data_IF_646315019682
#
_entry.id   IF_646315019682
#
_cell.length_a   1.000
_cell.length_b   1.000
_cell.length_c   1.000
_cell.angle_alpha   90.00
_cell.angle_beta   90.00
_cell.angle_gamma   90.00
#
_symmetry.space_group_name_H-M   'P 1'
#
loop_
_entity.id
_entity.type
_entity.pdbx_description
1 polymer ?
#
# COMPACT_ATOMS: atom_id res chain seq x y z
N UNK A 1 -25.91 7.57 -17.35
CA UNK A 1 -26.49 7.93 -16.79
C UNK A 1 -25.77 9.00 -15.39
N UNK A 2 -24.97 8.30 -14.75
CA UNK A 2 -24.10 9.18 -13.47
C UNK A 2 -23.54 10.40 -14.14
N UNK A 3 -23.04 10.33 -15.22
CA UNK A 3 -22.63 11.83 -15.57
C UNK A 3 -23.57 12.72 -15.64
N UNK A 4 -24.67 12.50 -16.50
CA UNK A 4 -25.36 13.46 -17.19
C UNK A 4 -26.27 14.27 -15.63
N UNK A 5 -26.47 12.93 -14.83
CA UNK A 5 -26.93 13.74 -13.73
C UNK A 5 -26.06 14.43 -12.93
N UNK A 6 -24.91 14.31 -12.67
CA UNK A 6 -23.56 15.07 -11.92
C UNK A 6 -22.86 16.23 -13.06
N UNK A 7 -23.33 16.13 -14.56
CA UNK A 7 -22.46 16.96 -14.89
C UNK A 7 -23.46 18.35 -15.59
N UNK A 8 -25.13 17.76 -15.71
CA UNK A 8 -25.82 19.02 -16.32
C UNK A 8 -26.92 19.46 -15.09
N UNK A 9 -27.54 18.22 -14.68
CA UNK A 9 -28.97 18.38 -13.95
C UNK A 9 -28.74 18.48 -12.28
N UNK A 10 -27.50 18.11 -11.63
CA UNK A 10 -26.66 18.71 -10.07
C UNK A 10 -26.22 20.45 -10.51
N UNK A 11 -25.62 20.82 -11.47
CA UNK A 11 -24.97 21.89 -11.71
C UNK A 11 -26.63 23.18 -12.00
N UNK A 12 -27.29 22.41 -12.44
CA UNK A 12 -29.19 23.27 -12.35
C UNK A 12 -29.10 23.51 -11.48
N UNK A 13 -29.36 22.51 -10.69
CA UNK A 13 -30.03 22.77 -9.24
C UNK A 13 -29.08 23.32 -8.09
N UNK A 14 -27.88 23.49 -8.58
CA UNK A 14 -27.30 24.51 -7.60
C UNK A 14 -27.28 25.84 -7.97
N UNK A 15 -27.14 25.74 -9.41
CA UNK A 15 -27.64 27.30 -10.05
C UNK A 15 -28.68 27.93 -9.51
N UNK A 16 -30.01 27.00 -9.72
CA UNK A 16 -31.65 27.12 -9.08
C UNK A 16 -31.57 27.90 -8.00
N UNK A 17 -30.96 26.88 -7.03
CA UNK A 17 -30.12 27.92 -5.66
C UNK A 17 -29.33 28.77 -5.34
N UNK A 18 -29.25 29.57 -6.02
CA UNK A 18 -27.68 30.23 -6.16
C UNK A 18 -26.85 29.69 -5.43
N UNK A 19 -26.47 28.42 -5.49
CA UNK A 19 -25.13 27.97 -4.70
C UNK A 19 -23.74 27.94 -5.49
N UNK A 20 -22.79 27.67 -4.64
CA UNK A 20 -21.67 27.14 -5.60
C UNK A 20 -21.31 26.20 -6.64
N UNK A 21 -20.79 26.36 -8.19
CA UNK A 21 -21.06 25.06 -8.77
C UNK A 21 -19.38 24.50 -8.12
N UNK A 22 -19.39 23.13 -8.88
CA UNK A 22 -18.75 21.98 -8.55
C UNK A 22 -17.04 22.77 -9.13
N UNK A 23 -16.13 22.70 -8.83
CA UNK A 23 -14.63 22.83 -9.78
C UNK A 23 -14.43 22.17 -10.86
N UNK A 24 -14.87 20.92 -10.25
CA UNK A 24 -14.81 19.83 -11.62
C UNK A 24 -15.77 18.50 -11.14
N UNK A 25 -15.69 17.99 -12.40
CA UNK A 25 -16.48 16.75 -12.14
C UNK A 25 -15.50 15.86 -12.75
N UNK A 26 -15.24 14.90 -11.95
CA UNK A 26 -14.49 13.45 -12.18
C UNK A 26 -15.11 12.40 -12.74
N UNK A 27 -15.43 11.39 -13.47
CA UNK A 27 -15.82 10.34 -14.03
C UNK A 27 -14.53 9.20 -14.06
N UNK A 28 -14.71 7.80 -13.03
CA UNK A 28 -13.74 6.76 -12.92
C UNK A 28 -14.65 5.49 -14.10
N UNK A 29 -14.06 4.72 -14.69
CA UNK A 29 -14.50 3.59 -15.56
C UNK A 29 -15.11 3.03 -14.53
N UNK A 30 -15.40 1.13 -15.26
CA UNK A 30 -15.88 0.49 -13.88
C UNK A 30 -15.23 -0.56 -13.40
N UNK A 31 -15.63 -0.92 -12.30
CA UNK A 31 -14.92 -2.33 -11.60
C UNK A 31 -16.00 -3.22 -12.31
N UNK A 32 -15.10 -4.04 -13.03
CA UNK A 32 -15.61 -4.91 -13.64
C UNK A 32 -15.46 -6.94 -12.57
N UNK A 33 -15.62 -7.58 -12.66
CA UNK A 33 -16.12 -9.37 -12.18
C UNK A 33 -15.42 -10.13 -13.24
N UNK A 34 -14.24 -10.70 -13.37
CA UNK A 34 -13.87 -11.36 -14.40
C UNK A 34 -14.23 -10.70 -15.78
N UNK A 35 -14.15 -9.25 -16.08
CA UNK A 35 -14.09 -8.79 -17.38
C UNK A 35 -15.73 -8.75 -17.32
N UNK A 36 -16.81 -9.17 -16.29
CA UNK A 36 -18.19 -8.80 -16.65
C UNK A 36 -18.87 -8.07 -15.41
N UNK A 37 -19.58 -6.90 -16.14
CA UNK A 37 -19.90 -6.32 -15.59
C UNK A 37 -21.27 -6.71 -14.26
N UNK A 38 -20.62 -6.29 -12.60
CA UNK A 38 -21.29 -6.81 -11.67
C UNK A 38 -22.82 -6.56 -11.48
N UNK A 39 -23.80 -7.39 -11.41
CA UNK A 39 -24.77 -7.60 -10.97
C UNK A 39 -25.56 -8.56 -10.02
N UNK A 40 -26.13 -7.77 -8.96
CA UNK A 40 -27.02 -8.64 -8.15
C UNK A 40 -27.61 -9.86 -8.59
N UNK A 41 -28.64 -9.52 -9.61
CA UNK A 41 -29.50 -10.70 -10.30
C UNK A 41 -28.50 -11.70 -11.25
N UNK A 42 -27.40 -11.28 -11.43
CA UNK A 42 -26.04 -12.42 -11.55
C UNK A 42 -25.64 -13.12 -10.52
N UNK A 43 -25.41 -12.59 -9.25
CA UNK A 43 -24.73 -13.66 -8.35
C UNK A 43 -23.36 -13.20 -8.28
N UNK A 44 -22.64 -12.36 -9.30
CA UNK A 44 -21.51 -11.84 -9.54
C UNK A 44 -20.82 -10.89 -8.90
N UNK A 45 -21.29 -10.03 -7.53
CA UNK A 45 -21.17 -9.47 -6.98
C UNK A 45 -19.92 -9.88 -5.69
N UNK A 46 -19.09 -8.83 -5.86
CA UNK A 46 -18.16 -8.73 -4.77
C UNK A 46 -18.12 -7.44 -3.85
N UNK A 47 -18.75 -8.23 -2.60
CA UNK A 47 -19.14 -6.76 -1.59
C UNK A 47 -17.33 -6.54 -0.82
N UNK A 48 -18.02 -4.96 -0.76
CA UNK A 48 -16.95 -4.94 0.01
C UNK A 48 -16.57 -5.40 1.10
N UNK A 49 -17.54 -5.30 2.88
CA UNK A 49 -17.82 -6.04 3.48
C UNK A 49 -16.72 -7.65 3.37
N UNK A 50 -17.00 -8.34 2.49
CA UNK A 50 -16.81 -9.78 2.70
C UNK A 50 -15.12 -9.68 2.10
N UNK A 51 -14.22 -8.56 1.32
CA UNK A 51 -13.13 -7.93 1.21
C UNK A 51 -12.49 -7.64 2.65
N UNK A 52 -13.19 -6.63 3.22
CA UNK A 52 -12.52 -6.59 4.14
C UNK A 52 -12.70 -7.70 5.54
N UNK A 53 -14.14 -8.35 5.79
CA UNK A 53 -13.57 -9.83 6.39
C UNK A 53 -13.01 -11.05 6.58
N UNK A 54 -12.39 -10.91 4.81
CA UNK A 54 -11.39 -11.91 4.49
C UNK A 54 -10.10 -11.02 4.90
N UNK A 55 -9.43 -10.36 4.35
CA UNK A 55 -8.40 -9.19 3.96
C UNK A 55 -7.87 -8.10 4.56
N UNK A 56 -8.98 -7.38 5.62
CA UNK A 56 -9.11 -6.33 6.35
C UNK A 56 -9.19 -4.85 5.51
N UNK A 57 -9.28 -4.12 6.49
CA UNK A 57 -9.62 -2.69 5.64
C UNK A 57 -8.40 -2.26 4.64
N UNK A 58 -7.19 -2.36 5.30
CA UNK A 58 -6.48 -1.67 4.44
C UNK A 58 -5.81 -2.53 3.13
N UNK A 59 -5.75 -4.13 3.38
CA UNK A 59 -5.86 -4.42 2.21
C UNK A 59 -7.20 -4.44 0.95
N UNK A 60 -8.07 -4.58 1.51
CA UNK A 60 -9.33 -4.10 0.41
C UNK A 60 -8.48 -2.51 -0.11
N UNK A 61 -8.05 -1.71 0.67
CA UNK A 61 -8.33 -0.26 0.23
C UNK A 61 -6.88 -0.66 -1.02
N UNK A 62 -5.78 -1.17 -0.23
CA UNK A 62 -4.94 -1.03 -1.23
C UNK A 62 -5.44 -1.77 -2.53
N UNK A 63 -5.94 -3.14 -2.71
CA UNK A 63 -6.54 -3.47 -3.86
C UNK A 63 -7.12 -2.58 -4.66
N UNK A 64 -7.95 -1.58 -4.30
CA UNK A 64 -9.16 -0.96 -4.57
C UNK A 64 -8.61 0.37 -5.58
N UNK A 65 -7.71 0.90 -4.97
CA UNK A 65 -6.90 2.09 -5.04
C UNK A 65 -5.45 1.64 -5.75
N UNK A 66 -5.26 0.76 -6.13
CA UNK A 66 -4.08 0.19 -7.30
C UNK A 66 -4.68 -0.57 -8.41
N UNK A 67 -5.79 -1.17 -8.47
CA UNK A 67 -5.72 -2.02 -9.14
C UNK A 67 -7.08 -1.12 -10.01
N UNK A 68 -7.83 -0.01 -9.73
CA UNK A 68 -8.23 0.82 -10.62
C UNK A 68 -7.42 1.43 -11.22
N UNK A 69 -6.92 1.67 -12.17
CA UNK A 69 -6.49 3.05 -13.27
C UNK A 69 -8.14 4.14 -13.43
N UNK A 70 -8.13 4.83 -13.17
CA UNK A 70 -8.56 5.54 -14.01
C UNK A 70 -9.04 6.27 -15.41
N UNK A 71 -8.08 5.52 -16.14
CA UNK A 71 -8.11 5.32 -17.46
C UNK A 71 -8.99 4.42 -18.13
N UNK A 72 -8.93 3.33 -17.67
CA UNK A 72 -9.71 2.21 -17.85
C UNK A 72 -10.38 1.76 -17.04
N UNK A 73 -11.63 0.17 -17.61
CA UNK A 73 -12.47 -0.22 -16.54
C UNK A 73 -11.10 -1.36 -15.76
N UNK A 74 -11.24 -1.07 -14.08
CA UNK A 74 -10.75 -2.25 -13.76
C UNK A 74 -11.46 -3.70 -13.72
N UNK A 75 -10.74 -4.51 -13.31
CA UNK A 75 -11.07 -6.07 -13.10
C UNK A 75 -10.67 -6.61 -11.87
N UNK A 76 -11.41 -7.47 -11.00
CA UNK A 76 -11.24 -7.87 -9.72
C UNK A 76 -11.83 -9.21 -10.14
N UNK A 77 -10.22 -10.39 -9.59
CA UNK A 77 -10.82 -11.98 -9.49
C UNK A 77 -10.33 -11.61 -8.16
N UNK A 78 -10.74 -13.12 -7.53
CA UNK A 78 -9.88 -13.34 -6.42
C UNK A 78 -8.57 -14.12 -6.53
N UNK A 79 -7.72 -14.46 -7.65
CA UNK A 79 -6.89 -14.60 -7.95
C UNK A 79 -5.61 -13.20 -7.78
N UNK A 80 -6.56 -12.15 -8.27
CA UNK A 80 -5.24 -11.68 -8.55
C UNK A 80 -5.73 -10.17 -6.96
N UNK A 81 -6.69 -10.49 -6.48
CA UNK A 81 -6.85 -9.77 -5.09
C UNK A 81 -5.33 -10.63 -4.12
N UNK A 82 -5.30 -12.22 -4.03
CA UNK A 82 -4.53 -13.27 -3.56
C UNK A 82 -3.18 -12.99 -3.62
N UNK A 83 -3.18 -12.33 -5.02
CA UNK A 83 -1.65 -12.19 -5.86
C UNK A 83 -1.27 -11.28 -5.25
N UNK A 84 -1.77 -10.09 -5.14
CA UNK A 84 -1.75 -8.62 -4.90
C UNK A 84 -1.65 -8.40 -3.26
N UNK A 85 -2.24 -9.35 -2.71
CA UNK A 85 -1.78 -9.80 -0.92
C UNK A 85 -0.74 -10.02 -0.83
N UNK A 86 0.00 -10.87 -1.40
CA UNK A 86 0.82 -11.52 -0.75
C UNK A 86 2.05 -11.32 -1.50
N UNK A 87 2.15 -10.80 -3.25
CA UNK A 87 3.06 -9.83 -3.46
C UNK A 87 4.21 -8.97 -3.36
N UNK A 88 2.59 -8.11 -2.85
CA UNK A 88 2.90 -6.32 -2.48
C UNK A 88 3.00 -6.38 -1.26
N UNK A 89 1.80 -6.64 -0.51
CA UNK A 89 1.17 -6.32 1.13
C UNK A 89 2.08 -7.13 1.78
N UNK A 90 2.71 -8.47 1.92
CA UNK A 90 2.97 -9.21 2.49
C UNK A 90 4.49 -9.31 1.99
N UNK A 91 4.89 -9.17 0.91
CA UNK A 91 6.37 -9.62 0.64
C UNK A 91 6.89 -8.48 0.88
N UNK A 92 6.70 -7.50 -0.65
CA UNK A 92 7.51 -6.08 -0.37
C UNK A 92 7.59 -5.57 0.39
N UNK A 93 6.18 -4.97 1.33
CA UNK A 93 5.61 -3.91 2.10
C UNK A 93 6.32 -4.91 3.21
N UNK A 94 5.50 -5.82 4.22
CA UNK A 94 5.29 -6.69 5.31
C UNK A 94 6.61 -7.40 5.62
N UNK A 95 7.41 -8.13 4.42
CA UNK A 95 8.64 -8.65 5.13
C UNK A 95 9.93 -7.39 5.17
N UNK A 96 9.74 -6.56 3.88
CA UNK A 96 10.81 -5.87 4.44
C UNK A 96 11.08 -5.25 6.32
N UNK A 97 9.42 -4.68 6.75
CA UNK A 97 9.26 -4.10 8.23
C UNK A 97 10.27 -5.13 8.70
N UNK A 98 9.74 -6.27 8.98
CA UNK A 98 9.71 -7.42 9.72
C UNK A 98 11.47 -7.78 9.60
N UNK A 99 11.93 -7.58 8.22
CA UNK A 99 13.76 -7.88 8.18
C UNK A 99 14.21 -6.85 8.58
N UNK A 100 14.09 -5.21 8.31
CA UNK A 100 14.43 -4.47 8.93
C UNK A 100 14.28 -4.52 10.76
N UNK A 101 13.67 -4.55 10.93
CA UNK A 101 13.44 -4.58 12.68
C UNK A 101 13.58 -5.79 13.17
N UNK A 102 13.88 -6.70 12.56
CA UNK A 102 14.73 -8.29 13.15
C UNK A 102 16.11 -8.03 12.87
N UNK A 103 16.73 -7.58 12.24
CA UNK A 103 17.91 -7.23 11.49
C UNK A 103 18.65 -6.16 12.88
N UNK A 104 17.51 -4.90 12.99
CA UNK A 104 18.02 -3.84 13.74
C UNK A 104 18.68 -4.76 15.33
N UNK A 105 17.36 -5.20 15.49
CA UNK A 105 17.13 -6.13 17.27
C UNK A 105 18.45 -7.02 17.21
N UNK A 106 18.77 -7.60 16.32
CA UNK A 106 19.48 -9.10 16.35
C UNK A 106 21.06 -8.35 16.40
N UNK A 107 21.77 -7.17 15.65
CA UNK A 107 22.93 -6.60 15.58
C UNK A 107 22.71 -5.44 16.49
N UNK A 108 22.13 -4.75 17.11
CA UNK A 108 22.06 -3.57 17.77
C UNK A 108 21.17 -3.61 18.80
N UNK A 109 20.32 -4.81 19.25
CA UNK A 109 19.72 -4.52 20.05
C UNK A 109 18.42 -3.62 19.73
N UNK A 110 17.98 -3.49 18.86
CA UNK A 110 16.48 -2.42 18.72
C UNK A 110 17.08 -1.03 18.33
N UNK A 111 18.29 -0.76 18.93
CA UNK A 111 18.85 0.62 18.68
C UNK A 111 19.74 1.16 17.86
N UNK A 112 19.49 1.88 16.82
CA UNK A 112 20.06 2.33 15.47
C UNK A 112 20.28 3.99 15.09
N UNK A 113 21.64 3.95 15.13
CA UNK A 113 21.99 5.37 15.01
C UNK A 113 22.18 5.51 13.61
N UNK A 114 22.30 7.11 13.35
CA UNK A 114 22.78 7.75 11.91
C UNK A 114 24.29 7.33 12.05
N UNK A 115 25.10 6.87 12.04
CA UNK A 115 26.49 7.08 12.02
C UNK A 115 27.26 7.59 11.11
N UNK A 116 27.74 8.19 10.67
CA UNK A 116 29.09 9.01 10.33
C UNK A 116 30.18 8.04 9.85
N UNK A 117 30.30 7.65 8.26
CA UNK A 117 30.28 6.07 8.04
C UNK A 117 31.93 7.23 6.81
N UNK A 118 33.00 6.40 7.06
CA UNK A 118 33.69 6.78 5.30
C UNK A 118 33.11 5.66 5.00
N UNK A 119 32.40 5.98 3.75
CA UNK A 119 32.39 5.10 2.81
C UNK A 119 32.98 4.92 1.42
N UNK A 120 32.86 3.56 0.45
CA UNK A 120 33.53 3.16 -0.30
C UNK A 120 32.66 4.25 -1.89
N UNK A 121 33.09 3.88 -2.71
CA UNK A 121 32.41 4.72 -3.66
C UNK A 121 31.16 4.18 -4.16
N UNK A 122 31.43 2.73 -4.28
CA UNK A 122 29.74 2.20 -4.22
C UNK A 122 28.94 2.33 -3.13
N UNK A 123 29.29 2.18 -1.98
CA UNK A 123 28.50 2.39 -1.28
C UNK A 123 27.73 3.50 -1.04
N UNK A 124 28.87 4.71 -1.16
CA UNK A 124 27.71 6.29 -1.08
C UNK A 124 26.90 6.35 -2.73
N UNK A 125 26.97 5.76 -3.44
CA UNK A 125 26.23 5.74 -4.84
C UNK A 125 25.33 4.79 -4.51
N UNK A 126 24.73 3.80 -3.46
CA UNK A 126 23.93 3.08 -3.12
C UNK A 126 23.16 3.78 -2.61
N UNK A 127 23.69 3.92 -0.94
CA UNK A 127 22.89 5.64 -0.59
C UNK A 127 22.66 6.57 -0.47
N UNK A 128 23.08 7.08 -1.84
CA UNK A 128 22.73 8.22 -2.65
C UNK A 128 21.33 7.71 -3.60
N UNK A 129 21.07 6.96 -3.65
CA UNK A 129 20.43 6.76 -4.64
C UNK A 129 18.98 5.87 -4.09
N UNK A 130 19.31 5.42 -2.91
CA UNK A 130 18.12 5.29 -1.70
C UNK A 130 17.49 6.44 -1.68
N UNK A 131 18.42 7.63 -0.97
CA UNK A 131 17.96 8.90 -0.25
C UNK A 131 17.19 9.86 -1.51
N UNK A 132 17.68 9.35 -2.62
CA UNK A 132 17.54 10.46 -3.88
C UNK A 132 16.27 9.88 -4.19
N UNK A 133 15.71 8.63 -4.22
CA UNK A 133 14.47 7.52 -4.05
C UNK A 133 13.03 7.93 -3.44
N UNK A 134 13.68 8.32 -2.17
CA UNK A 134 12.85 8.16 -1.03
C UNK A 134 12.62 10.37 -1.24
N UNK A 135 13.41 11.32 -1.12
CA UNK A 135 13.45 12.68 -1.53
C UNK A 135 12.68 12.85 -2.55
N UNK A 136 12.64 12.04 -3.65
CA UNK A 136 12.17 12.51 -4.99
C UNK A 136 10.66 12.09 -4.57
N UNK A 137 9.81 11.07 -3.82
CA UNK A 137 8.75 9.88 -4.33
C UNK A 137 7.58 10.94 -3.81
N UNK A 138 7.75 12.05 -2.61
CA UNK A 138 6.77 13.08 -2.39
C UNK A 138 6.28 13.68 -3.35
N UNK A 139 6.95 14.44 -4.16
CA UNK A 139 6.99 15.38 -5.30
C UNK A 139 6.17 14.88 -6.51
N UNK A 140 6.89 13.20 -6.71
CA UNK A 140 5.99 12.64 -7.86
C UNK A 140 4.22 12.54 -7.19
N UNK A 141 4.05 11.93 -5.89
CA UNK A 141 2.67 11.49 -5.53
C UNK A 141 2.02 12.90 -5.20
N UNK A 142 2.33 14.08 -5.39
CA UNK A 142 1.29 15.03 -5.59
C UNK A 142 1.28 15.58 -6.74
N UNK A 143 2.04 15.47 -7.80
CA UNK A 143 2.00 15.51 -9.14
C UNK A 143 0.67 14.32 -9.31
N UNK A 144 1.17 13.14 -9.12
CA UNK A 144 -0.20 12.17 -9.87
C UNK A 144 -1.13 12.15 -9.48
N UNK A 145 -1.67 12.72 -7.74
CA UNK A 145 -2.63 12.71 -7.67
C UNK A 145 -3.37 13.98 -7.83
N UNK A 146 -2.86 15.37 -8.02
CA UNK A 146 -3.36 16.85 -8.68
C UNK A 146 -3.67 15.94 -10.31
N UNK A 147 -3.35 15.17 -11.07
CA UNK A 147 -4.15 14.25 -12.00
C UNK A 147 -4.48 13.72 -11.86
N UNK A 148 -5.44 13.13 -10.50
CA UNK A 148 -6.45 12.24 -9.93
C UNK A 148 -6.17 10.57 -10.25
N UNK A 149 -4.50 10.23 -10.28
CA UNK A 149 -4.03 8.91 -11.16
C UNK A 149 -3.43 8.52 -9.91
N UNK A 150 -4.74 8.16 -9.07
CA UNK A 150 -4.40 7.48 -7.26
C UNK A 150 -3.61 6.40 -7.39
N UNK A 151 -3.79 5.56 -8.41
CA UNK A 151 -2.90 4.24 -8.22
C UNK A 151 -1.46 4.15 -8.78
N UNK A 152 -1.02 5.00 -9.46
CA UNK A 152 0.35 5.59 -9.84
C UNK A 152 0.79 6.14 -8.75
N UNK A 153 0.07 6.94 -8.24
CA UNK A 153 0.56 7.87 -6.76
C UNK A 153 0.72 6.65 -5.83
N UNK A 154 -0.03 5.43 -5.83
CA UNK A 154 0.33 4.72 -4.95
C UNK A 154 1.65 3.88 -5.20
N UNK A 155 1.75 3.58 -6.63
CA UNK A 155 3.03 2.98 -7.03
C UNK A 155 4.44 3.09 -7.07
N UNK A 156 4.31 4.72 -7.00
CA UNK A 156 5.41 5.94 -6.52
C UNK A 156 6.06 5.53 -4.82
N UNK A 157 5.07 5.39 -4.09
CA UNK A 157 4.94 5.27 -2.18
C UNK A 157 6.20 3.67 -2.53
N UNK A 158 5.18 2.70 -3.56
CA UNK A 158 5.69 1.26 -3.39
C UNK A 158 6.89 1.31 -4.19
N UNK A 159 7.30 2.03 -4.88
CA UNK A 159 8.77 2.27 -5.38
C UNK A 159 9.88 2.60 -4.20
N UNK A 160 9.50 3.09 -2.60
CA UNK A 160 10.78 3.46 -1.65
C UNK A 160 10.38 2.10 -1.11
N UNK A 161 9.81 1.25 -1.45
CA UNK A 161 9.82 -0.09 -0.34
C UNK A 161 10.51 -1.03 -1.52
N UNK A 162 10.23 -1.11 -2.75
CA UNK A 162 11.13 -1.91 -3.59
C UNK A 162 12.65 -1.29 -3.73
N UNK A 163 12.64 -0.40 -3.45
CA UNK A 163 14.23 0.21 -3.43
C UNK A 163 15.05 -0.26 -2.40
N UNK A 164 13.81 -0.47 -1.01
CA UNK A 164 14.55 -0.28 0.48
C UNK A 164 15.21 -2.10 -0.17
N UNK A 165 14.31 -3.16 -0.17
CA UNK A 165 14.01 -4.32 -0.79
C UNK A 165 15.82 -4.78 -1.89
N UNK A 166 15.80 -3.64 -2.24
CA UNK A 166 17.29 -4.38 -3.21
C UNK A 166 18.26 -3.42 -2.74
N UNK A 167 18.07 -2.21 -1.92
CA UNK A 167 19.37 -1.75 -0.88
C UNK A 167 19.57 -2.81 -0.01
N UNK A 168 18.77 -3.69 0.71
CA UNK A 168 19.08 -4.86 1.15
C UNK A 168 20.22 -5.66 0.87
N UNK A 169 19.54 -6.34 -0.63
CA UNK A 169 20.45 -7.21 -1.38
C UNK A 169 21.82 -6.47 -2.00
N UNK A 170 22.07 -5.55 -2.11
CA UNK A 170 23.28 -4.42 -2.27
C UNK A 170 24.00 -4.55 -1.49
N UNK A 171 23.79 -3.94 -0.15
CA UNK A 171 24.31 -4.33 0.46
C UNK A 171 24.94 -4.86 1.86
N UNK A 172 23.98 -5.95 1.48
CA UNK A 172 24.08 -7.78 2.56
C UNK A 172 24.68 -7.17 4.23
N UNK A 173 23.68 -6.96 4.53
CA UNK A 173 23.37 -6.45 5.72
C UNK A 173 24.33 -7.79 6.98
N UNK A 174 23.82 -8.80 5.94
CA UNK A 174 24.05 -10.40 6.94
C UNK A 174 25.65 -10.44 6.69
N UNK A 175 26.64 -10.18 5.55
CA UNK A 175 27.72 -10.09 5.24
C UNK A 175 28.43 -9.11 5.99
N UNK A 176 28.13 -7.92 5.87
CA UNK A 176 28.52 -6.70 7.14
C UNK A 176 28.79 -7.32 8.07
N UNK A 177 27.98 -7.76 8.60
CA UNK A 177 27.55 -8.49 10.42
C UNK A 177 28.20 -9.89 10.55
N UNK A 178 29.42 -10.12 9.74
CA UNK A 178 30.48 -10.94 9.71
C UNK A 178 31.23 -10.55 10.59
N UNK A 179 32.25 -8.94 10.22
CA UNK A 179 33.35 -8.51 10.67
C UNK A 179 32.71 -7.38 11.45
N UNK A 180 33.25 -6.77 12.88
CA UNK A 180 33.68 -5.70 13.69
C UNK A 180 33.72 -4.57 12.80
N UNK A 181 34.94 -4.63 12.01
CA UNK A 181 35.10 -3.31 11.15
C UNK A 181 34.11 -3.05 10.60
N UNK A 182 32.74 -3.62 9.61
CA UNK A 182 32.03 -3.36 9.23
C UNK A 182 30.81 -2.86 10.29
N UNK A 183 30.65 -2.99 11.17
CA UNK A 183 29.76 -2.77 12.34
C UNK A 183 29.18 -1.55 12.49
N UNK A 184 29.49 0.39 12.20
CA UNK A 184 29.28 1.46 11.95
C UNK A 184 28.77 1.42 10.54
N UNK A 185 29.07 0.58 9.84
CA UNK A 185 28.55 0.47 8.53
C UNK A 185 26.65 0.03 8.41
N UNK A 186 26.88 -1.18 8.75
CA UNK A 186 25.97 -1.80 9.40
C UNK A 186 24.76 -0.98 9.74
N UNK A 187 24.94 -0.28 10.97
CA UNK A 187 24.10 0.25 11.54
C UNK A 187 23.74 1.75 11.02
N UNK A 188 24.59 2.09 10.10
CA UNK A 188 24.19 3.18 8.86
C UNK A 188 23.30 2.75 7.81
N UNK A 189 23.18 1.20 7.56
CA UNK A 189 22.61 0.75 6.46
C UNK A 189 21.01 0.32 6.88
N UNK A 190 21.07 -0.03 8.16
CA UNK A 190 19.28 -0.32 9.02
C UNK A 190 19.23 1.06 9.76
N UNK A 191 20.12 2.55 9.61
CA UNK A 191 19.12 3.62 9.61
C UNK A 191 18.65 3.82 8.71
N UNK A 192 19.47 3.97 7.21
CA UNK A 192 18.55 4.23 6.19
C UNK A 192 17.54 3.64 5.70
N UNK A 193 17.40 2.47 6.13
CA UNK A 193 16.32 1.30 5.97
C UNK A 193 14.70 2.02 6.86
N UNK A 194 15.56 2.45 8.31
CA UNK A 194 14.52 3.22 9.16
C UNK A 194 13.56 4.43 8.86
N UNK A 195 14.72 5.18 8.41
CA UNK A 195 14.33 6.46 7.37
C UNK A 195 13.80 6.34 6.41
N UNK A 196 13.97 5.12 5.56
CA UNK A 196 12.99 4.96 4.33
C UNK A 196 11.58 4.84 4.13
N UNK A 197 11.80 3.74 5.82
CA UNK A 197 10.58 3.29 6.07
C UNK A 197 9.58 4.86 6.57
N UNK A 198 10.44 5.44 7.43
CA UNK A 198 9.14 6.00 8.19
C UNK A 198 8.64 7.31 7.17
N UNK A 199 9.86 7.69 6.17
CA UNK A 199 9.13 8.99 5.16
C UNK A 199 8.16 7.88 4.34
N UNK A 200 8.51 6.85 3.55
CA UNK A 200 7.16 5.68 3.32
C UNK A 200 5.94 5.27 3.72
N UNK A 201 5.96 5.13 5.27
CA UNK A 201 4.83 5.51 6.14
C UNK A 201 3.83 6.50 6.17
N UNK A 202 4.43 7.65 6.33
CA UNK A 202 4.26 9.01 6.05
C UNK A 202 2.86 9.06 4.90
N UNK A 203 4.03 8.98 3.88
CA UNK A 203 3.04 9.04 2.41
C UNK A 203 1.73 8.06 2.52
N UNK A 204 2.30 6.69 2.95
CA UNK A 204 1.21 5.92 2.93
C UNK A 204 -0.19 5.37 3.59
N UNK A 205 0.28 6.52 4.68
CA UNK A 205 -1.05 6.72 5.52
C UNK A 205 -2.53 7.01 4.90
N UNK A 206 -2.43 7.83 3.61
CA UNK A 206 -3.41 8.21 2.85
C UNK A 206 -4.63 6.90 2.22
N UNK A 207 -3.47 5.91 2.26
CA UNK A 207 -3.75 4.96 1.23
C UNK A 207 -4.40 3.55 2.69
N UNK A 208 -3.29 3.47 3.76
CA UNK A 208 -3.06 2.76 4.16
C UNK A 208 -3.60 3.04 5.96
N UNK A 209 -4.26 3.49 6.45
CA UNK A 209 -4.78 3.99 7.79
C UNK A 209 -4.38 3.30 8.60
N UNK A 210 -4.62 2.17 8.84
CA UNK A 210 -4.22 0.73 10.14
C UNK A 210 -2.99 0.62 10.03
N UNK A 211 -2.74 0.86 8.75
CA UNK A 211 -0.75 0.13 8.55
C UNK A 211 0.69 1.00 8.73
N UNK A 212 0.06 2.41 8.60
CA UNK A 212 0.88 3.33 8.66
C UNK A 212 1.20 3.65 10.27
N UNK A 213 0.49 3.88 10.93
CA UNK A 213 0.60 3.43 12.61
C UNK A 213 1.16 2.77 13.03
N UNK A 214 1.24 1.13 12.38
CA UNK A 214 1.74 0.10 13.24
C UNK A 214 3.03 0.22 12.63
N UNK A 215 3.41 0.65 11.47
CA UNK A 215 4.70 0.96 10.91
C UNK A 215 5.68 1.65 12.05
N UNK A 216 5.29 2.66 12.10
CA UNK A 216 5.88 4.08 13.17
C UNK A 216 6.16 3.27 14.79
N UNK A 217 5.02 2.49 14.65
CA UNK A 217 5.19 1.98 16.67
C UNK A 217 6.34 0.34 16.32
N UNK A 218 6.58 0.21 15.36
CA UNK A 218 7.30 -0.64 15.02
C UNK A 218 8.77 -0.14 14.90
N UNK A 219 8.79 1.03 14.03
CA UNK A 219 10.22 2.08 14.30
C UNK A 219 10.15 2.97 15.88
N UNK A 220 9.75 2.61 16.95
CA UNK A 220 10.13 2.95 17.60
C UNK A 220 9.16 5.05 17.81
N UNK A 221 8.32 4.95 16.87
CA UNK A 221 7.79 6.15 16.53
C UNK A 221 5.96 6.29 16.96
N UNK A 222 5.57 7.26 17.84
CA UNK A 222 4.18 7.60 17.98
C UNK A 222 3.37 7.91 16.20
N UNK A 223 1.84 7.91 16.73
CA UNK A 223 1.05 8.38 15.31
C UNK A 223 1.38 10.06 14.88
N UNK A 224 2.32 10.32 15.71
CA UNK A 224 2.31 11.78 15.39
C UNK A 224 3.70 12.38 14.81
N UNK A 225 4.32 11.68 14.60
CA UNK A 225 5.39 11.06 13.41
C UNK A 225 4.75 11.45 11.80
N UNK A 226 3.31 10.51 12.24
CA UNK A 226 2.63 10.70 10.61
C UNK A 226 1.68 11.92 9.94
N UNK A 227 3.34 12.98 9.37
CA UNK A 227 2.80 14.37 9.10
C UNK A 227 3.45 14.58 7.81
N UNK A 228 3.19 14.42 7.01
CA UNK A 228 3.62 15.54 5.60
C UNK A 228 4.96 15.73 5.99
N UNK A 229 4.48 16.89 7.13
CA UNK A 229 5.94 18.74 7.20
C UNK A 229 7.36 17.57 7.93
N UNK A 230 6.59 16.49 8.12
CA UNK A 230 7.86 15.56 9.23
C UNK A 230 8.40 14.24 8.03
N UNK A 231 8.09 14.61 6.90
CA UNK A 231 8.42 13.85 5.88
C UNK A 231 9.90 13.94 5.39
N UNK A 232 10.85 14.78 5.91
CA UNK A 232 12.03 15.08 4.99
C UNK A 232 12.95 14.40 6.03
N UNK A 233 14.12 13.65 4.76
CA UNK A 233 14.89 12.56 5.46
C UNK A 233 16.03 13.08 6.11
N UNK A 234 16.33 12.29 7.02
CA UNK A 234 17.09 12.34 8.24
C UNK A 234 16.94 13.44 9.12
N UNK A 235 15.19 13.67 9.14
CA UNK A 235 14.71 13.95 10.46
C UNK A 235 14.80 13.64 11.65
N UNK A 236 15.25 11.68 11.62
CA UNK A 236 15.06 11.45 12.90
C UNK A 236 16.73 10.64 13.28
N UNK A 237 17.44 11.34 14.15
CA UNK A 237 18.70 10.76 14.51
C UNK A 237 19.38 9.33 14.84
N UNK A 238 18.19 8.67 15.52
CA UNK A 238 18.39 7.42 15.96
C UNK A 238 16.81 7.00 15.74
N UNK A 239 16.76 5.44 15.95
CA UNK A 239 15.44 4.49 15.95
C UNK A 239 15.67 3.53 16.99
N UNK A 240 14.92 3.79 18.13
CA UNK A 240 14.37 2.34 19.10
C UNK A 240 13.27 1.52 18.30
N UNK A 241 13.63 0.25 17.19
CA UNK A 241 12.66 -0.24 16.99
C UNK A 241 12.22 -1.39 17.69
N UNK A 242 10.90 -1.50 17.74
CA UNK A 242 10.67 -3.03 18.41
C UNK A 242 9.87 -3.97 17.74
N UNK A 243 9.98 -5.26 18.35
CA UNK A 243 9.78 -6.32 17.01
C UNK A 243 7.28 -6.45 17.77
N UNK A 244 6.96 -6.14 16.49
CA UNK A 244 5.65 -5.99 16.27
C UNK A 244 4.55 -7.52 15.33
N UNK A 245 3.63 -7.60 15.89
CA UNK A 245 3.23 -8.85 14.85
C UNK A 245 3.07 -8.60 13.07
N UNK A 246 3.34 -9.24 12.46
CA UNK A 246 3.38 -9.24 11.13
C UNK A 246 2.25 -8.66 10.26
N UNK A 247 2.33 -6.85 9.77
CA UNK A 247 1.50 -6.29 9.29
C UNK A 247 0.84 -7.00 8.27
N UNK A 248 0.85 -7.94 7.57
CA UNK A 248 0.25 -8.69 6.39
C UNK A 248 0.64 -10.08 6.45
N UNK A 249 0.02 -10.72 7.36
CA UNK A 249 0.60 -12.37 7.36
C UNK A 249 0.16 -13.07 5.98
N UNK A 250 1.20 -13.93 5.67
CA UNK A 250 1.14 -14.72 4.12
C UNK A 250 -0.16 -15.78 4.06
N UNK A 251 -0.97 -15.63 3.23
CA UNK A 251 -2.35 -16.63 2.81
C UNK A 251 -1.83 -17.49 2.33
N UNK A 252 -2.53 -18.34 2.41
CA UNK A 252 -2.04 -19.66 1.52
C UNK A 252 -3.21 -19.62 0.68
N UNK A 253 -2.81 -19.45 -1.04
CA UNK A 253 -3.13 -19.00 -2.48
C UNK A 253 -4.44 -20.16 -2.90
N UNK A 254 -4.35 -21.75 -2.49
CA UNK A 254 -4.83 -22.74 -2.85
C UNK A 254 -5.96 -22.62 -2.30
N UNK A 255 -5.76 -22.54 -0.55
CA UNK A 255 -6.97 -23.04 0.19
C UNK A 255 -7.85 -22.08 -0.05
N UNK A 256 -7.25 -20.14 0.23
CA UNK A 256 -7.94 -19.35 0.27
C UNK A 256 -9.12 -18.89 -0.99
N UNK A 257 -8.36 -19.13 -2.30
CA UNK A 257 -9.27 -19.05 -3.51
C UNK A 257 -10.04 -20.06 -3.50
N UNK A 258 -9.94 -21.54 -3.27
CA UNK A 258 -10.83 -22.69 -3.03
C UNK A 258 -11.98 -22.13 -2.26
N UNK A 259 -11.77 -21.76 -1.26
CA UNK A 259 -12.77 -21.19 -0.01
C UNK A 259 -13.73 -20.23 -1.16
N UNK A 260 -13.24 -18.86 -1.59
CA UNK A 260 -13.81 -18.05 -2.03
C UNK A 260 -14.68 -18.13 -3.83
N UNK A 261 -14.00 -18.91 -4.21
CA UNK A 261 -14.90 -19.79 -5.27
C UNK A 261 -16.16 -20.34 -4.88
N UNK A 262 -15.91 -21.29 -3.91
CA UNK A 262 -17.11 -22.09 -3.30
C UNK A 262 -18.46 -21.40 -2.63
N UNK A 263 -17.64 -20.20 -2.36
CA UNK A 263 -18.62 -18.93 -1.76
C UNK A 263 -19.54 -18.16 -2.75
N UNK A 264 -18.47 -17.69 -3.90
CA UNK A 264 -19.34 -17.39 -5.01
C UNK A 264 -20.63 -18.85 -5.95
N UNK A 265 -19.75 -19.74 -5.68
CA UNK A 265 -20.80 -20.39 -6.37
C UNK A 265 -22.44 -20.52 -5.50
N UNK A 266 -21.98 -20.48 -4.41
CA UNK A 266 -23.00 -20.96 -3.44
C UNK A 266 -23.93 -19.70 -3.63
N UNK A 267 -23.61 -18.32 -4.13
CA UNK A 267 -24.17 -16.75 -4.23
C UNK A 267 -25.24 -16.62 -5.83
N UNK A 268 -23.95 -17.81 -6.99
CA UNK A 268 -24.77 -17.45 -7.84
C UNK A 268 -25.84 -18.48 -7.99
N UNK A 269 -26.08 -19.76 -7.33
CA UNK A 269 -26.84 -20.49 -7.14
C UNK A 269 -27.85 -19.72 -6.57
N UNK A 270 -27.79 -19.36 -5.49
CA UNK A 270 -29.11 -18.51 -4.42
C UNK A 270 -29.79 -17.18 -5.58
N UNK A 271 -28.74 -16.56 -6.16
CA UNK A 271 -29.17 -15.58 -7.30
C UNK A 271 -30.34 -16.52 -8.21
N UNK A 272 -30.02 -17.27 -8.77
CA UNK A 272 -30.83 -18.08 -10.01
C UNK A 272 -31.85 -18.82 -9.20
N UNK A 273 -31.91 -19.09 -8.04
CA UNK A 273 -33.27 -19.53 -7.41
C UNK A 273 -34.18 -17.99 -7.26
N UNK A 274 -33.88 -17.69 -6.57
CA UNK A 274 -34.57 -16.24 -6.67
C UNK A 274 -35.77 -15.53 -8.08
N UNK A 275 -34.47 -15.63 -9.41
CA UNK A 275 -35.00 -15.52 -10.39
C UNK A 275 -36.22 -16.28 -10.90
N UNK A 276 -36.11 -17.64 -10.42
CA UNK A 276 -37.16 -18.52 -10.97
C UNK A 276 -38.06 -18.42 -10.29
N UNK A 277 -37.76 -18.41 -8.59
CA UNK A 277 -39.36 -18.00 -7.58
C UNK A 277 -40.31 -16.66 -7.95
N UNK A 278 -39.32 -15.69 -9.18
CA UNK A 278 -39.75 -14.13 -9.32
C UNK A 278 -40.40 -14.67 -10.55
N UNK A 279 -39.92 -15.48 -10.90
CA UNK A 279 -40.77 -15.91 -12.98
C UNK A 279 -41.94 -17.24 -12.79
N UNK A 280 -42.08 -17.45 -11.26
CA UNK A 280 -42.88 -17.90 -11.29
C UNK A 280 -44.38 -17.97 -10.45
N UNK A 281 -44.13 -16.70 -9.83
CA UNK A 281 -44.81 -15.55 -9.12
C UNK A 281 -45.57 -14.50 -10.11
#
# INVERSE_FOLDING_TARGET
DIIRFHTIYWPIFLMALDLPLPKQVFGHPWLLQGGDKMSKSKGNVIYADDMVDLFGVDATRYFVLHEMPFENDGVITWELVVERFNSDLANILGNLVNRTVSMSNKYFGGVVENRNVQLTENDAAVDADLKQTVTGTYAKVVAKMEELRVADALTEIFGIFKRCNKYIDETEPWVLAKDEANKARLESVLYHLCEALRVAGILLNAYLPSTAPKMMEQLGLDASAIDVEKAAYGAQESYTVHKGDALFPRIDVAKEIAHLKEEDEKRKAAAEAAKKAKEEA
#
